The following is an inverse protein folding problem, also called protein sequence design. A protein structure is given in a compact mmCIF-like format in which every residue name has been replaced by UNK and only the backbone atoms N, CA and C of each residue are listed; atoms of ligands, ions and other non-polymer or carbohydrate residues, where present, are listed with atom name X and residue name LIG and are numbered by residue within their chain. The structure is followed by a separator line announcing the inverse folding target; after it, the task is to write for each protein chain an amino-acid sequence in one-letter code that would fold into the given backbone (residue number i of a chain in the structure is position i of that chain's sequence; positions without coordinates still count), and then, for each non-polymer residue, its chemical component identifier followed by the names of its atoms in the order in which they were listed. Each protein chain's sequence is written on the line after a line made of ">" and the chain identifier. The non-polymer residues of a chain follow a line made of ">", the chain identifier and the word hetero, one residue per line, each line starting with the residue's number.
data_IF_428818173306
#
_entry.id   IF_428818173306
#
_cell.length_a   1.000
_cell.length_b   1.000
_cell.length_c   1.000
_cell.angle_alpha   90.00
_cell.angle_beta   90.00
_cell.angle_gamma   90.00
#
_symmetry.space_group_name_H-M   'P 1'
#
loop_
_entity.id
_entity.type
_entity.pdbx_description
1 polymer ?
#
# COMPACT_ATOMS: atom_id res chain seq x y z
N UNK A 1 -5.62 -41.41 4.47
CA UNK A 1 -5.75 -39.53 5.08
C UNK A 1 -4.17 -39.87 5.71
N UNK A 2 -3.23 -39.19 4.96
CA UNK A 2 -1.85 -38.82 5.67
C UNK A 2 -2.17 -37.42 6.21
N UNK A 3 -1.88 -37.71 7.72
CA UNK A 3 -1.68 -36.59 8.64
C UNK A 3 0.18 -36.35 8.54
N UNK A 4 -0.03 -35.27 7.65
CA UNK A 4 1.36 -33.98 7.50
C UNK A 4 1.33 -33.92 8.95
N UNK A 5 2.41 -34.34 9.73
CA UNK A 5 2.60 -34.10 11.23
C UNK A 5 3.67 -32.62 10.57
N UNK A 6 3.46 -31.56 10.68
CA UNK A 6 4.22 -30.63 10.86
C UNK A 6 4.89 -30.08 11.68
N UNK A 7 6.13 -30.58 12.20
CA UNK A 7 7.11 -29.96 13.11
C UNK A 7 7.03 -28.59 13.42
N UNK A 8 7.24 -27.63 14.44
CA UNK A 8 7.62 -26.32 14.66
C UNK A 8 8.87 -26.45 13.54
N UNK A 9 8.44 -25.19 12.16
CA UNK A 9 8.65 -25.03 11.63
C UNK A 9 9.96 -23.75 12.55
N UNK A 10 11.26 -24.16 12.83
CA UNK A 10 11.91 -23.77 12.86
C UNK A 10 13.10 -22.76 11.92
N UNK A 11 12.48 -21.40 12.20
CA UNK A 11 13.19 -19.84 11.30
C UNK A 11 14.29 -20.44 11.36
N UNK A 12 15.04 -20.95 11.52
CA UNK A 12 16.47 -20.37 11.16
C UNK A 12 17.16 -19.24 10.18
N UNK A 13 17.07 -18.15 10.89
CA UNK A 13 17.21 -17.40 10.13
C UNK A 13 19.09 -16.89 9.84
N UNK A 14 19.31 -17.40 8.34
CA UNK A 14 20.96 -17.29 8.09
C UNK A 14 21.46 -16.11 8.15
N UNK A 15 21.94 -15.83 9.10
CA UNK A 15 23.45 -15.14 9.09
C UNK A 15 24.33 -14.89 7.92
N UNK A 16 23.54 -14.31 6.99
CA UNK A 16 24.37 -14.37 5.67
C UNK A 16 25.12 -12.67 6.03
N UNK A 17 25.92 -12.67 6.63
CA UNK A 17 27.15 -11.85 6.72
C UNK A 17 27.81 -12.12 5.01
N UNK A 18 27.29 -11.48 4.82
CA UNK A 18 27.62 -10.28 3.49
C UNK A 18 28.02 -9.00 3.70
N UNK A 19 29.15 -8.88 3.42
CA UNK A 19 29.98 -7.68 3.28
C UNK A 19 29.65 -6.88 2.48
N UNK A 20 28.11 -6.50 2.27
CA UNK A 20 27.71 -5.22 1.16
C UNK A 20 27.85 -4.18 1.96
N UNK A 21 28.46 -3.29 1.55
CA UNK A 21 28.82 -1.65 2.50
C UNK A 21 27.34 -1.08 2.37
N UNK A 22 26.50 -0.87 3.52
CA UNK A 22 25.52 -0.89 3.98
C UNK A 22 25.92 1.16 4.57
N UNK A 23 25.14 1.79 3.87
CA UNK A 23 25.20 3.10 4.60
C UNK A 23 25.59 4.31 3.39
N UNK A 24 24.54 5.61 3.32
CA UNK A 24 24.88 6.51 2.84
C UNK A 24 26.26 7.66 3.25
N UNK A 25 27.29 7.52 2.29
CA UNK A 25 28.67 8.17 2.62
C UNK A 25 28.42 9.37 2.88
N UNK A 26 28.15 10.12 3.89
CA UNK A 26 28.02 12.07 4.19
C UNK A 26 29.53 12.33 4.65
N UNK A 27 30.22 12.56 4.15
CA UNK A 27 31.51 13.62 3.69
C UNK A 27 32.80 13.07 5.25
N UNK A 28 32.45 12.94 6.23
CA UNK A 28 33.56 12.28 7.53
C UNK A 28 32.43 10.87 8.38
N UNK A 29 31.37 10.77 8.20
CA UNK A 29 30.36 9.92 9.18
C UNK A 29 29.93 8.65 7.54
N UNK A 30 29.86 7.57 8.40
CA UNK A 30 28.64 7.17 8.14
C UNK A 30 27.56 6.81 8.41
N UNK A 31 26.50 8.13 8.53
CA UNK A 31 25.11 7.90 9.03
C UNK A 31 24.37 6.89 8.46
N UNK A 32 23.95 6.08 9.31
CA UNK A 32 22.61 5.23 8.79
C UNK A 32 23.46 3.61 8.24
N UNK A 33 24.13 3.18 8.84
CA UNK A 33 24.60 1.80 8.41
C UNK A 33 23.53 0.81 8.69
N UNK A 34 22.22 1.64 9.27
CA UNK A 34 20.98 0.38 9.32
C UNK A 34 20.14 0.57 8.64
N UNK A 35 20.48 1.33 7.46
CA UNK A 35 19.39 1.40 6.29
C UNK A 35 20.01 0.47 5.14
N UNK A 36 19.06 -0.86 5.20
CA UNK A 36 19.28 -1.73 3.99
C UNK A 36 18.36 -1.20 2.70
N UNK A 37 19.07 -0.53 1.76
CA UNK A 37 18.36 0.37 0.92
C UNK A 37 18.35 -0.73 -0.58
N UNK A 38 19.20 -2.10 -0.02
CA UNK A 38 19.31 -2.73 -0.98
C UNK A 38 17.28 -3.77 -0.81
N UNK A 39 17.07 -3.54 -0.21
CA UNK A 39 15.65 -4.21 0.09
C UNK A 39 14.44 -3.39 -1.04
N UNK A 40 14.47 -1.92 -1.06
CA UNK A 40 13.39 -1.47 -1.92
C UNK A 40 13.96 -1.94 -3.29
N UNK A 41 14.84 -2.55 -3.69
CA UNK A 41 15.37 -3.35 -5.21
C UNK A 41 14.63 -4.47 -5.43
N UNK A 42 14.41 -4.96 -3.86
CA UNK A 42 13.53 -6.29 -4.27
C UNK A 42 12.57 -5.93 -4.65
N UNK A 43 11.89 -7.22 -5.32
CA UNK A 43 10.54 -7.64 -5.99
C UNK A 43 9.74 -7.24 -5.13
N UNK A 44 9.18 -7.62 -3.38
CA UNK A 44 8.27 -6.90 -2.76
C UNK A 44 7.97 -5.70 -2.33
N UNK A 45 9.67 -5.17 -2.05
CA UNK A 45 9.71 -3.84 -1.94
C UNK A 45 9.44 -2.44 -2.80
N UNK A 46 9.23 -2.94 -4.63
CA UNK A 46 8.84 -2.64 -5.58
C UNK A 46 7.32 -1.85 -5.73
N UNK A 47 6.70 -3.14 -5.24
CA UNK A 47 5.16 -3.58 -5.17
C UNK A 47 4.89 -2.25 -3.75
N UNK A 48 5.24 -2.38 -2.57
CA UNK A 48 4.85 -1.88 -1.76
C UNK A 48 5.17 -0.25 -1.72
N UNK A 49 6.72 -0.17 -2.53
CA UNK A 49 6.83 1.19 -3.12
C UNK A 49 5.71 2.28 -4.10
N UNK A 50 5.16 1.31 -4.95
CA UNK A 50 4.49 1.50 -5.99
C UNK A 50 2.57 1.80 -5.15
N UNK A 51 2.62 0.45 -4.36
CA UNK A 51 1.22 1.12 -2.92
C UNK A 51 1.34 2.31 -2.63
N UNK A 52 2.50 2.97 -1.83
CA UNK A 52 2.82 4.38 -1.70
C UNK A 52 2.76 5.21 -2.35
N UNK A 53 3.20 5.42 -3.76
CA UNK A 53 3.12 6.14 -4.65
C UNK A 53 1.81 6.53 -4.99
N UNK A 54 1.19 5.51 -4.97
CA UNK A 54 0.08 5.62 -6.18
C UNK A 54 -1.01 5.99 -5.08
N UNK A 55 -1.33 5.48 -3.29
CA UNK A 55 -1.83 5.96 -2.59
C UNK A 55 -1.63 7.39 -2.40
N UNK A 56 -0.37 8.27 -2.27
CA UNK A 56 -0.17 9.15 -2.14
C UNK A 56 -0.63 10.12 -3.42
N UNK A 57 -0.54 9.53 -4.38
CA UNK A 57 -1.21 10.43 -5.81
C UNK A 57 -2.82 10.82 -5.20
N UNK A 58 -3.79 9.23 -5.21
CA UNK A 58 -4.93 9.34 -4.87
C UNK A 58 -5.15 10.11 -3.52
N UNK A 59 -4.50 10.20 -2.74
CA UNK A 59 -4.80 10.80 -1.29
C UNK A 59 -4.58 12.54 -1.57
N UNK A 60 -4.01 13.22 -2.37
CA UNK A 60 -3.42 14.54 -2.65
C UNK A 60 -4.37 15.12 -3.62
N UNK A 61 -5.31 14.50 -4.66
CA UNK A 61 -5.91 14.69 -5.61
C UNK A 61 -7.16 14.76 -4.76
N UNK A 62 -7.32 13.87 -3.86
CA UNK A 62 -8.74 14.03 -2.96
C UNK A 62 -8.37 15.17 -2.20
N UNK A 63 -7.85 15.07 -1.49
CA UNK A 63 -7.65 16.41 -0.30
C UNK A 63 -7.55 17.73 -1.46
N UNK A 64 -7.12 18.03 -2.09
CA UNK A 64 -6.92 19.33 -3.26
C UNK A 64 -8.02 19.57 -3.80
N UNK A 65 -8.89 18.25 -4.62
CA UNK A 65 -9.87 18.75 -5.40
C UNK A 65 -11.51 18.12 -4.66
N UNK A 66 -11.38 17.27 -3.81
CA UNK A 66 -12.34 16.50 -3.26
C UNK A 66 -13.11 17.14 -2.18
N UNK A 67 -11.94 17.93 -1.26
CA UNK A 67 -12.20 18.64 -0.08
C UNK A 67 -13.51 19.97 -0.41
N UNK A 68 -12.92 20.84 -1.46
CA UNK A 68 -13.74 21.84 -2.37
C UNK A 68 -15.30 21.40 -2.14
N UNK A 69 -15.64 20.01 -3.25
CA UNK A 69 -16.55 19.20 -3.02
C UNK A 69 -17.40 18.43 -2.05
N UNK A 70 -16.61 18.54 -0.59
CA UNK A 70 -16.85 17.58 0.25
C UNK A 70 -18.18 17.29 0.76
N UNK A 71 -18.95 17.98 0.60
CA UNK A 71 -20.29 18.76 0.87
C UNK A 71 -21.37 17.83 -0.08
N UNK A 72 -21.20 17.79 -0.81
CA UNK A 72 -21.88 17.37 -2.34
C UNK A 72 -21.74 15.54 -1.92
N UNK A 73 -20.14 15.58 -2.09
CA UNK A 73 -20.04 13.61 -2.37
C UNK A 73 -20.12 13.14 -0.91
N UNK A 74 -20.17 13.92 0.44
CA UNK A 74 -20.83 13.40 1.69
C UNK A 74 -19.88 12.92 2.21
N UNK A 75 -20.37 11.28 2.68
CA UNK A 75 -19.69 10.62 3.45
C UNK A 75 -18.60 9.45 3.02
N UNK A 76 -19.20 9.28 0.94
CA UNK A 76 -18.52 8.50 0.21
C UNK A 76 -16.81 9.19 0.33
N UNK A 77 -16.58 10.25 0.21
CA UNK A 77 -15.38 10.66 0.13
C UNK A 77 -14.66 10.66 1.48
N UNK A 78 -15.46 10.41 2.73
CA UNK A 78 -14.64 10.65 3.84
C UNK A 78 -14.44 9.11 3.92
N UNK A 79 -14.67 8.17 3.60
CA UNK A 79 -14.49 6.78 3.88
C UNK A 79 -13.51 6.09 3.22
N UNK A 80 -13.62 7.23 1.33
CA UNK A 80 -12.26 7.06 0.60
C UNK A 80 -11.12 7.53 1.10
N UNK A 81 -11.42 8.73 1.65
CA UNK A 81 -9.77 9.53 2.41
C UNK A 81 -9.10 8.58 3.27
N UNK A 82 -9.92 8.55 3.92
CA UNK A 82 -9.25 7.93 5.70
C UNK A 82 -9.00 6.26 5.11
N UNK A 83 -9.47 5.54 4.37
CA UNK A 83 -9.20 4.55 4.31
C UNK A 83 -7.56 4.60 3.40
N UNK A 84 -7.30 5.32 2.57
CA UNK A 84 -6.06 5.80 1.90
C UNK A 84 -4.96 6.36 2.98
N UNK A 85 -5.83 7.04 3.92
CA UNK A 85 -4.51 7.37 5.11
C UNK A 85 -4.51 6.18 5.68
N UNK A 86 -5.18 5.35 5.92
CA UNK A 86 -5.06 4.16 6.89
C UNK A 86 -3.71 3.21 6.16
N UNK A 87 -4.27 3.14 5.30
CA UNK A 87 -3.82 1.91 4.29
C UNK A 87 -1.74 2.60 4.21
N UNK A 88 -1.97 4.17 3.55
CA UNK A 88 -0.61 4.79 3.32
C UNK A 88 0.35 4.54 4.90
N UNK A 89 -0.04 4.97 5.82
CA UNK A 89 -0.09 5.14 6.85
C UNK A 89 0.70 3.74 7.62
N UNK A 90 0.30 2.54 7.24
CA UNK A 90 0.54 1.14 7.62
C UNK A 90 1.50 0.94 6.82
N UNK A 91 1.07 1.27 5.11
CA UNK A 91 2.71 0.70 4.42
C UNK A 91 3.81 1.38 4.70
N UNK A 92 3.37 2.21 4.70
CA UNK A 92 4.60 3.72 5.31
C UNK A 92 5.32 2.81 6.60
N UNK A 93 4.41 2.89 7.50
CA UNK A 93 5.58 1.98 9.05
C UNK A 93 5.92 0.24 8.42
N UNK A 94 5.42 -0.43 7.57
CA UNK A 94 6.13 -1.34 7.25
C UNK A 94 7.40 -1.48 6.57
N UNK A 95 7.33 -0.31 5.16
CA UNK A 95 8.40 0.02 4.52
C UNK A 95 9.48 0.73 5.51
N UNK A 96 9.28 1.57 6.77
CA UNK A 96 10.81 1.91 7.38
C UNK A 96 11.06 0.87 8.29
N UNK A 97 9.74 -0.15 8.44
CA UNK A 97 10.34 -1.09 9.76
C UNK A 97 11.22 -2.62 8.72
N UNK A 98 11.28 -2.35 7.60
CA UNK A 98 11.95 -3.06 6.17
C UNK A 98 13.10 -2.48 6.09
N UNK A 99 13.02 -1.01 6.23
CA UNK A 99 14.22 -0.24 6.03
C UNK A 99 15.50 -0.80 7.11
N UNK A 100 15.42 -0.47 8.34
CA UNK A 100 15.75 -0.42 9.52
C UNK A 100 16.53 -1.53 9.90
N UNK A 101 15.78 -2.67 9.62
CA UNK A 101 15.72 -4.18 10.03
C UNK A 101 15.69 -5.47 9.75
N UNK A 102 16.51 -5.88 8.87
CA UNK A 102 16.16 -7.07 8.06
C UNK A 102 15.87 -8.55 8.78
N UNK A 103 15.78 -8.28 10.07
CA UNK A 103 15.85 -9.46 11.46
C UNK A 103 13.79 -9.37 11.20
N UNK A 104 13.63 -8.07 11.29
CA UNK A 104 11.82 -7.61 11.08
C UNK A 104 11.49 -8.34 9.95
N UNK A 105 12.32 -8.07 8.87
CA UNK A 105 11.78 -8.49 7.59
C UNK A 105 11.18 -10.30 7.80
N UNK A 106 12.03 -10.83 8.06
CA UNK A 106 11.83 -12.53 8.28
C UNK A 106 10.54 -12.67 9.39
N UNK A 107 10.32 -11.29 10.17
CA UNK A 107 9.24 -12.02 11.30
C UNK A 107 8.11 -11.82 10.66
N UNK A 108 8.06 -10.56 10.28
CA UNK A 108 6.76 -9.88 9.61
C UNK A 108 6.26 -10.75 7.90
N UNK A 109 7.25 -11.45 7.54
CA UNK A 109 6.80 -12.07 6.19
C UNK A 109 6.49 -13.49 6.91
N UNK A 110 6.82 -14.04 7.68
CA UNK A 110 6.49 -15.40 8.90
C UNK A 110 5.39 -14.78 9.36
N UNK A 111 4.61 -13.72 9.12
CA UNK A 111 3.82 -13.51 10.16
C UNK A 111 2.08 -13.78 9.27
N UNK A 112 0.87 -13.77 9.49
CA UNK A 112 -0.31 -13.50 8.25
C UNK A 112 -0.47 -12.14 8.33
N UNK A 113 0.09 -11.08 9.36
CA UNK A 113 -0.06 -9.69 9.40
C UNK A 113 -0.65 -9.29 7.85
N UNK A 114 0.79 -9.30 7.02
CA UNK A 114 0.97 -8.47 5.90
C UNK A 114 0.08 -9.20 5.06
N UNK A 115 -0.30 -10.59 5.18
CA UNK A 115 -1.61 -11.05 4.34
C UNK A 115 -2.94 -10.70 4.54
N UNK A 116 -3.15 -10.52 5.95
CA UNK A 116 -4.21 -10.00 6.68
C UNK A 116 -4.46 -8.61 6.05
N UNK A 117 -3.51 -7.60 6.52
CA UNK A 117 -3.64 -6.72 6.01
C UNK A 117 -4.38 -5.58 4.88
N UNK A 118 -3.29 -6.40 3.11
CA UNK A 118 -3.30 -6.26 2.36
C UNK A 118 -4.36 -6.75 1.50
N UNK A 119 -5.17 -7.68 2.22
CA UNK A 119 -6.74 -8.15 1.54
C UNK A 119 -7.59 -7.22 2.51
N UNK A 120 -7.58 -7.49 3.06
CA UNK A 120 -8.41 -6.33 3.65
C UNK A 120 -8.59 -4.76 3.24
N UNK A 121 -7.40 -4.73 3.25
CA UNK A 121 -7.27 -2.76 2.17
C UNK A 121 -7.69 -3.57 0.43
N UNK A 122 -7.35 -4.69 -0.05
CA UNK A 122 -7.63 -4.88 -1.18
C UNK A 122 -9.41 -4.41 -1.32
N UNK A 123 -10.26 -5.40 -0.40
CA UNK A 123 -11.92 -4.96 -0.42
C UNK A 123 -11.92 -3.57 0.14
N UNK A 124 -11.32 -3.44 0.92
CA UNK A 124 -12.06 -1.67 1.59
C UNK A 124 -11.76 -0.67 0.16
N UNK A 125 -10.66 -0.72 -0.43
CA UNK A 125 -10.50 -0.03 -1.61
C UNK A 125 -11.13 0.05 -2.89
N UNK A 126 -11.91 -1.42 -2.88
CA UNK A 126 -12.66 -1.56 -4.07
C UNK A 126 -13.82 -1.02 -3.53
N UNK A 127 -14.29 -1.25 -2.61
CA UNK A 127 -15.45 -0.92 -2.07
C UNK A 127 -15.59 0.62 -2.14
N UNK A 128 -14.61 1.39 -1.39
CA UNK A 128 -15.26 2.69 -1.48
C UNK A 128 -14.63 3.07 -2.77
N UNK A 129 -14.14 2.54 -3.42
CA UNK A 129 -13.86 3.29 -4.89
C UNK A 129 -15.22 2.82 -5.68
N UNK A 130 -16.04 2.07 -5.74
CA UNK A 130 -17.17 1.49 -6.65
C UNK A 130 -18.46 2.40 -5.53
N UNK A 131 -18.26 2.69 -3.97
CA UNK A 131 -18.99 3.88 -3.39
C UNK A 131 -19.02 5.45 -4.42
N UNK A 132 -17.61 5.86 -4.05
CA UNK A 132 -17.21 7.07 -4.65
C UNK A 132 -17.30 7.32 -6.13
N UNK A 133 -17.11 6.60 -6.72
CA UNK A 133 -17.52 6.45 -8.47
C UNK A 133 -19.05 6.57 -8.66
N UNK A 134 -19.89 5.87 -7.73
CA UNK A 134 -21.43 6.24 -8.15
C UNK A 134 -21.91 7.26 -7.60
N UNK A 135 -20.98 7.89 -6.51
CA UNK A 135 -21.84 9.23 -6.04
C UNK A 135 -20.45 10.68 -7.28
N UNK A 136 -19.81 10.52 -7.20
CA UNK A 136 -19.16 10.82 -8.24
C UNK A 136 -20.22 11.03 -9.70
N UNK A 137 -20.36 10.30 -10.36
CA UNK A 137 -21.15 10.15 -11.56
C UNK A 137 -22.83 10.53 -11.52
N UNK A 138 -23.51 10.18 -10.41
CA UNK A 138 -24.43 11.15 -9.98
C UNK A 138 -24.61 12.12 -9.78
N UNK A 139 -23.43 12.73 -8.57
CA UNK A 139 -23.66 14.56 -8.29
C UNK A 139 -22.84 14.92 -9.01
N UNK A 140 -21.53 14.62 -9.24
CA UNK A 140 -20.67 15.82 -10.06
C UNK A 140 -20.72 15.88 -11.78
N UNK A 141 -21.30 14.59 -11.81
CA UNK A 141 -21.32 15.13 -13.77
C UNK A 141 -22.68 15.76 -13.92
N UNK A 142 -23.55 15.99 -13.28
CA UNK A 142 -24.67 17.10 -13.97
C UNK A 142 -23.71 18.37 -13.97
N UNK A 143 -23.50 18.40 -12.56
CA UNK A 143 -22.74 20.16 -12.18
C UNK A 143 -21.34 20.05 -12.78
N UNK A 144 -21.00 19.06 -13.62
CA UNK A 144 -20.02 19.36 -14.38
C UNK A 144 -20.54 20.07 -16.02
N UNK A 145 -21.73 19.41 -16.44
CA UNK A 145 -21.85 19.78 -17.52
C UNK A 145 -22.65 21.52 -17.41
N UNK A 146 -23.02 21.94 -16.20
CA UNK A 146 -23.64 23.03 -15.69
C UNK A 146 -22.81 24.21 -15.59
N UNK A 147 -21.43 24.21 -15.15
CA UNK A 147 -20.41 24.67 -14.71
C UNK A 147 -19.13 24.68 -15.18
N UNK A 148 -19.14 25.98 -16.07
CA UNK A 148 -17.63 26.18 -16.86
C UNK A 148 -16.45 25.78 -16.31
N UNK A 149 -15.75 24.81 -16.68
CA UNK A 149 -14.50 24.49 -15.56
C UNK A 149 -14.14 23.59 -14.61
N UNK A 150 -15.15 22.95 -14.13
CA UNK A 150 -15.41 22.14 -12.77
C UNK A 150 -14.16 21.58 -13.47
N UNK A 151 -13.48 21.57 -12.40
CA UNK A 151 -12.04 20.82 -12.60
C UNK A 151 -12.45 19.42 -11.07
N UNK A 152 -13.11 19.86 -10.17
CA UNK A 152 -13.73 18.62 -9.15
C UNK A 152 -13.77 17.30 -10.21
N UNK A 153 -14.98 17.29 -10.88
CA UNK A 153 -15.54 16.16 -11.82
C UNK A 153 -14.25 14.87 -12.42
N UNK A 154 -13.15 15.45 -13.33
CA UNK A 154 -12.26 14.57 -13.67
C UNK A 154 -10.85 14.11 -12.35
N UNK A 155 -10.73 15.16 -11.77
CA UNK A 155 -10.05 15.04 -10.74
C UNK A 155 -10.35 13.76 -9.74
N UNK A 156 -11.80 13.38 -9.13
CA UNK A 156 -12.06 13.04 -8.45
C UNK A 156 -12.36 11.28 -9.28
N UNK A 157 -13.06 11.30 -10.67
CA UNK A 157 -13.04 10.14 -11.57
C UNK A 157 -11.54 9.61 -11.66
N UNK A 158 -10.43 10.45 -11.85
CA UNK A 158 -8.96 10.03 -11.72
C UNK A 158 -8.72 9.09 -10.63
N UNK A 159 -9.12 9.56 -9.17
CA UNK A 159 -9.15 9.48 -8.10
C UNK A 159 -9.36 8.19 -7.72
N UNK A 160 -10.90 7.57 -8.17
CA UNK A 160 -11.55 6.44 -7.62
C UNK A 160 -11.11 5.06 -9.02
N UNK A 161 -10.36 5.59 -9.82
CA UNK A 161 -10.03 5.03 -11.00
C UNK A 161 -8.78 4.44 -10.47
N UNK A 162 -7.61 5.00 -10.18
CA UNK A 162 -6.16 4.69 -9.54
C UNK A 162 -6.67 4.14 -8.37
N UNK A 163 -7.26 4.37 -7.37
CA UNK A 163 -7.47 3.25 -6.05
C UNK A 163 -8.34 2.11 -6.42
N UNK A 164 -9.09 2.34 -7.74
CA UNK A 164 -9.47 0.83 -8.03
C UNK A 164 -8.47 -0.07 -8.43
N UNK A 165 -7.56 0.54 -9.11
CA UNK A 165 -5.62 -0.20 -9.53
C UNK A 165 -5.04 0.17 -8.59
N UNK A 166 -4.87 0.50 -7.30
CA UNK A 166 -4.37 0.11 -5.94
C UNK A 166 -4.90 -0.89 -5.24
N UNK A 167 -6.42 -1.09 -5.52
CA UNK A 167 -6.90 -2.54 -4.76
C UNK A 167 -6.67 -3.57 -5.07
N UNK A 168 -6.80 -3.46 -7.06
CA UNK A 168 -5.66 -5.04 -7.05
C UNK A 168 -4.43 -5.08 -6.93
N UNK A 169 -3.54 -4.06 -6.78
CA UNK A 169 -1.88 -4.23 -6.13
C UNK A 169 -1.93 -4.36 -4.89
N UNK A 170 -2.56 -3.99 -4.26
CA UNK A 170 -2.90 -4.77 -2.71
C UNK A 170 -3.27 -5.84 -2.88
N UNK A 171 -4.72 -6.39 -3.60
CA UNK A 171 -4.70 -7.45 -3.91
C UNK A 171 -3.36 -8.72 -4.39
N UNK A 172 -3.09 -8.57 -5.41
CA UNK A 172 -1.58 -9.24 -5.97
C UNK A 172 -0.42 -8.72 -4.83
N UNK A 173 -0.61 -7.98 -4.51
CA UNK A 173 0.57 -8.11 -2.77
C UNK A 173 -0.19 -9.36 -2.02
N UNK A 174 -1.14 -9.00 -1.58
CA UNK A 174 -2.22 -10.56 -0.49
C UNK A 174 -1.41 -11.83 -1.61
N UNK A 175 -2.03 -11.82 -2.92
CA UNK A 175 -1.60 -13.35 -2.97
C UNK A 175 -0.03 -14.11 -2.76
N UNK A 176 0.57 -12.98 -3.45
CA UNK A 176 2.22 -13.04 -3.32
C UNK A 176 2.95 -13.62 -1.62
N UNK A 177 2.48 -12.24 -0.71
CA UNK A 177 1.98 -12.76 0.65
C UNK A 177 1.70 -13.94 1.11
N UNK A 178 0.59 -14.28 0.33
CA UNK A 178 -0.09 -16.12 0.91
C UNK A 178 0.94 -16.81 0.29
N UNK A 179 1.13 -17.14 -0.79
CA UNK A 179 2.31 -17.87 -1.50
C UNK A 179 3.11 -18.24 -0.84
N UNK A 180 4.50 -17.01 -0.09
CA UNK A 180 5.25 -17.03 0.75
C UNK A 180 5.03 -17.81 1.88
N UNK A 181 4.07 -17.39 2.92
CA UNK A 181 3.71 -17.87 3.67
C UNK A 181 3.15 -19.64 3.74
N UNK A 182 2.52 -20.25 2.56
CA UNK A 182 3.00 -21.25 2.33
C UNK A 182 3.68 -22.24 2.42
N UNK A 183 5.05 -21.64 2.22
CA UNK A 183 6.10 -22.61 2.41
C UNK A 183 7.18 -22.55 0.86
N UNK A 184 6.20 -21.95 -0.31
CA UNK A 184 6.47 -21.92 -1.85
C UNK A 184 7.85 -20.89 -1.73
N UNK A 185 8.76 -20.83 -1.24
CA UNK A 185 10.37 -20.08 -1.63
C UNK A 185 10.32 -20.09 -3.01
N UNK A 186 10.35 -18.51 -3.50
CA UNK A 186 11.14 -18.53 -4.57
C UNK A 186 12.77 -18.77 -4.44
#
# INVERSE_FOLDING_TARGET
>A
MMISSRGPTIVNVPVHSRRGQSGLKCCCCRCCTCIHLEFLKTPPGIIKLAELIIGFFCQSLALKYGSESSSLIGISFQSFVTNIAWSLSTTFMLLVCYIFSPKSVGLIKSSLFEVLFNTVSAFTYISTCSYLGYVVNIVLEPLYWITPHYQAYPAMSAAYVAGSILGLLYAYDAYKSYRYFRGYRY
#
